data_IF_318610704299
#
_entry.id   IF_318610704299
#
_cell.length_a   1.000
_cell.length_b   1.000
_cell.length_c   1.000
_cell.angle_alpha   90.00
_cell.angle_beta   90.00
_cell.angle_gamma   90.00
#
_symmetry.space_group_name_H-M   'P 1'
#
loop_
_entity.id
_entity.type
_entity.pdbx_description
1 polymer ?
#
# COMPACT_ATOMS: atom_id res chain seq x y z
N UNK A 1 20.69 11.22 4.00
CA UNK A 1 19.88 11.05 2.45
C UNK A 1 19.40 9.73 2.20
N UNK A 2 17.92 10.02 1.77
CA UNK A 2 17.27 8.46 1.11
C UNK A 2 17.63 8.54 -0.16
N UNK A 3 17.53 7.38 -0.58
CA UNK A 3 18.32 6.77 -1.31
C UNK A 3 17.36 6.89 -2.87
N UNK A 4 16.53 7.43 -2.95
CA UNK A 4 15.80 8.23 -3.87
C UNK A 4 16.33 9.42 -4.84
N UNK A 5 16.94 10.22 -3.32
CA UNK A 5 17.69 11.11 -4.11
C UNK A 5 18.78 11.19 -4.64
N UNK A 6 19.67 10.03 -4.88
CA UNK A 6 20.86 9.87 -5.36
C UNK A 6 20.79 9.08 -6.73
N UNK A 7 19.21 8.49 -6.77
CA UNK A 7 18.77 7.57 -8.13
C UNK A 7 18.34 8.36 -9.62
N UNK A 8 17.89 10.05 -9.16
CA UNK A 8 17.56 10.57 -9.92
C UNK A 8 18.75 11.51 -10.58
N UNK A 9 17.91 11.77 -11.91
CA UNK A 9 19.19 12.57 -12.33
C UNK A 9 19.30 14.06 -12.13
N UNK A 10 20.33 14.77 -12.14
CA UNK A 10 20.60 15.86 -11.40
C UNK A 10 19.43 17.12 -11.72
N UNK A 11 19.24 17.22 -13.11
CA UNK A 11 18.10 17.78 -13.56
C UNK A 11 16.55 17.69 -12.74
N UNK A 12 16.26 16.77 -12.12
CA UNK A 12 14.95 16.61 -11.59
C UNK A 12 15.00 16.64 -9.98
N UNK A 13 16.32 16.60 -9.81
CA UNK A 13 16.52 17.08 -8.24
C UNK A 13 15.61 17.96 -8.03
N UNK A 14 15.52 19.28 -8.36
CA UNK A 14 14.68 20.34 -7.80
C UNK A 14 13.03 20.31 -7.79
N UNK A 15 12.15 19.20 -8.28
CA UNK A 15 11.23 19.01 -8.11
C UNK A 15 10.58 18.02 -7.62
N UNK A 16 11.24 17.60 -6.24
CA UNK A 16 10.89 17.36 -4.65
C UNK A 16 10.61 18.27 -3.87
N UNK A 17 11.30 19.37 -4.07
CA UNK A 17 11.36 20.47 -2.96
C UNK A 17 9.89 21.36 -2.87
N UNK A 18 9.10 21.41 -4.03
CA UNK A 18 7.60 22.33 -4.25
C UNK A 18 6.46 20.86 -4.30
N UNK A 19 5.65 21.21 -3.73
CA UNK A 19 4.58 20.48 -3.91
C UNK A 19 3.73 20.73 -4.90
N UNK A 20 3.94 22.33 -5.59
CA UNK A 20 2.82 22.25 -7.50
C UNK A 20 3.88 21.75 -8.64
N UNK A 21 4.97 21.50 -8.37
CA UNK A 21 5.97 20.70 -9.11
C UNK A 21 5.80 19.00 -8.99
N UNK A 22 5.62 18.41 -7.90
CA UNK A 22 5.26 17.45 -7.68
C UNK A 22 3.96 16.94 -8.20
N UNK A 23 3.12 17.73 -8.57
CA UNK A 23 1.49 17.27 -8.95
C UNK A 23 1.92 17.84 -10.37
N UNK A 24 2.43 18.33 -10.86
CA UNK A 24 2.42 18.78 -12.33
C UNK A 24 3.53 17.32 -12.99
N UNK A 25 4.33 16.88 -12.05
CA UNK A 25 4.87 15.96 -12.62
C UNK A 25 4.40 14.67 -12.50
N UNK A 26 3.36 14.56 -11.74
CA UNK A 26 2.30 13.19 -11.58
C UNK A 26 1.41 13.72 -13.09
N UNK A 27 1.14 14.73 -13.14
CA UNK A 27 0.17 14.94 -14.14
C UNK A 27 1.08 14.74 -16.03
N UNK A 28 2.42 15.25 -16.01
CA UNK A 28 2.87 15.14 -17.08
C UNK A 28 3.33 13.36 -17.01
N UNK A 29 3.66 12.79 -16.18
CA UNK A 29 3.98 11.40 -16.36
C UNK A 29 2.40 10.59 -16.96
N UNK A 30 1.22 11.02 -15.72
CA UNK A 30 -0.37 10.02 -16.65
C UNK A 30 0.00 10.78 -18.07
N UNK A 31 0.21 11.49 -18.44
CA UNK A 31 0.08 12.20 -19.99
C UNK A 31 0.72 11.44 -20.93
N UNK A 32 1.92 11.23 -20.66
CA UNK A 32 3.24 10.97 -21.27
C UNK A 32 3.29 8.74 -21.29
N UNK A 33 2.47 8.82 -19.68
CA UNK A 33 2.89 6.95 -19.81
C UNK A 33 1.36 6.73 -19.63
N UNK A 34 0.46 6.87 -20.01
CA UNK A 34 -1.03 6.26 -20.24
C UNK A 34 -1.02 4.61 -19.77
N UNK A 35 -0.16 3.96 -20.75
CA UNK A 35 0.00 2.39 -20.26
C UNK A 35 1.22 2.06 -19.06
N UNK A 36 2.34 2.64 -19.04
CA UNK A 36 2.93 2.45 -17.87
C UNK A 36 2.55 2.82 -16.43
N UNK A 37 1.96 3.84 -16.68
CA UNK A 37 0.77 4.11 -15.64
C UNK A 37 -0.15 3.02 -15.31
N UNK A 38 -0.96 2.25 -15.79
CA UNK A 38 -1.54 1.24 -15.52
C UNK A 38 -0.58 -0.48 -14.77
N UNK A 39 0.35 -0.14 -15.70
CA UNK A 39 1.77 -1.13 -15.37
C UNK A 39 1.84 -0.52 -14.02
N UNK A 40 1.87 0.18 -13.89
CA UNK A 40 3.05 0.59 -12.31
C UNK A 40 1.74 0.68 -11.26
N UNK A 41 0.17 1.21 -11.62
CA UNK A 41 -0.87 0.91 -10.65
C UNK A 41 -1.07 -0.70 -10.46
N UNK A 42 -0.56 -1.17 -11.44
CA UNK A 42 -0.83 -2.74 -10.63
C UNK A 42 0.44 -3.56 -10.73
N UNK A 43 1.46 -2.88 -10.86
CA UNK A 43 2.85 -3.13 -9.82
C UNK A 43 2.62 -2.78 -8.52
N UNK A 44 1.99 -2.08 -8.02
CA UNK A 44 1.80 -1.10 -6.54
C UNK A 44 0.72 -2.20 -6.34
N UNK A 45 -0.52 -2.85 -6.79
CA UNK A 45 -1.55 -3.43 -5.92
C UNK A 45 -0.55 -4.70 -5.84
N UNK A 46 -0.20 -5.48 -6.77
CA UNK A 46 0.80 -6.72 -6.34
C UNK A 46 1.73 -6.77 -5.63
N UNK A 47 2.27 -5.61 -5.08
CA UNK A 47 3.12 -5.12 -4.25
C UNK A 47 2.38 -4.99 -2.84
N UNK A 48 1.58 -4.60 -2.33
CA UNK A 48 0.32 -4.95 -1.21
C UNK A 48 -0.16 -6.08 -1.05
N UNK A 49 0.47 -6.89 -1.90
CA UNK A 49 0.52 -8.79 -1.62
C UNK A 49 2.04 -9.41 -0.95
N UNK A 50 2.22 -8.51 0.50
CA UNK A 50 3.14 -8.82 1.16
C UNK A 50 3.25 -10.64 2.22
N UNK A 51 3.68 -11.57 2.00
CA UNK A 51 3.39 -12.30 2.50
C UNK A 51 4.30 -12.06 4.19
N UNK A 52 3.35 -12.39 4.89
CA UNK A 52 3.79 -12.38 6.19
C UNK A 52 4.86 -13.34 6.23
N UNK A 53 5.67 -12.96 7.17
CA UNK A 53 7.05 -14.03 7.65
C UNK A 53 6.95 -14.43 8.93
N UNK A 54 6.67 -15.71 9.49
CA UNK A 54 6.30 -16.26 11.03
C UNK A 54 7.55 -15.56 11.52
N UNK A 55 7.22 -15.55 12.95
CA UNK A 55 7.99 -15.30 14.50
C UNK A 55 8.93 -13.84 13.49
N UNK A 56 8.56 -12.78 12.75
CA UNK A 56 8.66 -11.76 12.71
C UNK A 56 7.46 -10.51 13.06
N UNK A 57 7.73 -9.11 13.40
CA UNK A 57 6.57 -8.41 14.40
C UNK A 57 5.18 -8.30 13.53
N UNK A 58 4.67 -8.70 13.45
CA UNK A 58 3.29 -8.00 13.30
C UNK A 58 2.82 -6.59 13.07
N UNK A 59 3.42 -5.75 13.60
CA UNK A 59 3.77 -4.74 14.00
C UNK A 59 4.52 -4.12 12.58
N UNK A 60 5.73 -4.53 12.37
CA UNK A 60 6.33 -4.26 11.14
C UNK A 60 5.69 -5.07 9.95
N UNK A 61 5.09 -5.73 10.10
CA UNK A 61 4.21 -6.34 8.49
C UNK A 61 3.66 -5.06 8.57
N UNK A 62 2.62 -4.58 9.06
CA UNK A 62 1.41 -4.16 9.57
C UNK A 62 1.92 -2.25 9.06
N UNK A 63 2.57 -2.14 9.70
CA UNK A 63 3.30 -0.48 9.48
C UNK A 63 4.12 -0.95 7.60
N UNK A 64 4.19 -1.71 7.29
CA UNK A 64 5.15 -2.13 5.88
C UNK A 64 4.10 -1.83 4.92
N UNK A 65 2.60 -3.06 4.83
CA UNK A 65 1.21 -2.31 4.41
C UNK A 65 1.11 -1.47 4.40
N UNK A 66 0.80 -0.75 5.73
CA UNK A 66 -0.02 0.74 5.38
C UNK A 66 1.19 1.57 4.58
N UNK A 67 2.41 1.55 4.62
CA UNK A 67 3.06 2.45 3.69
C UNK A 67 2.82 2.01 2.49
N UNK A 68 2.57 0.59 2.00
CA UNK A 68 2.55 0.21 0.51
C UNK A 68 1.27 0.55 0.00
N UNK A 69 0.06 0.48 0.82
CA UNK A 69 -1.56 0.71 0.79
C UNK A 69 -1.37 2.41 0.72
N UNK A 70 -0.71 2.91 1.41
CA UNK A 70 -0.89 4.87 1.57
C UNK A 70 0.27 5.02 -0.44
N UNK A 71 1.04 4.61 -0.30
CA UNK A 71 1.57 5.03 -2.06
C UNK A 71 0.63 4.57 -3.07
N UNK A 72 -0.33 3.11 -3.19
CA UNK A 72 -1.32 3.22 -3.77
C UNK A 72 -2.03 3.91 -3.78
N UNK A 73 -2.77 4.22 -2.68
CA UNK A 73 -3.66 5.02 -2.80
C UNK A 73 -3.10 6.57 -3.01
N UNK A 74 -2.17 7.45 -3.48
CA UNK A 74 -2.35 8.45 -3.76
C UNK A 74 -1.79 8.37 -5.17
N UNK A 75 -1.11 7.15 -5.72
CA UNK A 75 -1.53 6.80 -7.60
C UNK A 75 -2.93 6.75 -7.38
N UNK A 76 -3.80 6.20 -7.22
CA UNK A 76 -5.25 6.16 -7.36
C UNK A 76 -5.88 7.46 -7.27
N UNK A 77 -5.83 8.05 -5.89
CA UNK A 77 -6.38 9.55 -6.08
C UNK A 77 -5.70 10.75 -7.12
N UNK A 78 -4.93 10.10 -8.01
CA UNK A 78 -3.90 10.93 -8.79
C UNK A 78 -3.95 10.37 -10.44
N UNK A 79 -4.44 9.23 -10.65
CA UNK A 79 -4.77 8.67 -12.24
C UNK A 79 -6.58 8.39 -11.88
N UNK A 80 -7.43 9.18 -12.81
CA UNK A 80 -8.60 9.36 -13.41
C UNK A 80 -9.03 7.99 -12.93
N UNK A 81 -10.11 7.66 -12.14
CA UNK A 81 -11.25 6.33 -12.36
C UNK A 81 -11.01 4.95 -12.81
N UNK A 82 -9.91 5.01 -12.43
CA UNK A 82 -9.45 3.86 -13.63
C UNK A 82 -9.40 2.12 -12.53
N UNK A 83 -9.15 2.65 -11.28
CA UNK A 83 -9.12 1.59 -10.24
C UNK A 83 -9.62 2.56 -9.16
N UNK A 84 -10.15 1.79 -8.23
CA UNK A 84 -10.56 1.90 -6.94
C UNK A 84 -10.95 0.70 -5.76
N UNK A 85 -9.46 0.62 -4.92
CA UNK A 85 -9.37 -0.25 -3.74
C UNK A 85 -10.47 0.31 -2.57
N UNK A 86 -11.47 -0.61 -2.52
CA UNK A 86 -12.27 -0.28 -0.73
C UNK A 86 -11.69 -0.62 -0.35
N UNK A 87 -11.59 -0.02 1.44
CA UNK A 87 -11.23 -0.19 2.55
C UNK A 87 -11.31 -2.11 2.69
N UNK A 88 -12.55 -2.93 2.61
CA UNK A 88 -12.66 -3.89 2.08
C UNK A 88 -11.83 -4.75 1.67
N UNK A 89 -11.70 -4.73 0.59
CA UNK A 89 -10.55 -5.58 -0.43
C UNK A 89 -8.84 -4.88 0.35
N UNK A 90 -8.88 -3.96 0.75
CA UNK A 90 -7.19 -3.51 0.96
C UNK A 90 -6.83 -4.05 2.36
N UNK A 91 -8.25 -4.83 3.19
CA UNK A 91 -8.21 -5.62 4.96
C UNK A 91 -8.20 -7.14 4.01
N UNK A 92 -8.65 -7.04 2.76
CA UNK A 92 -8.56 -9.12 2.25
C UNK A 92 -7.19 -9.15 1.81
N UNK A 93 -6.34 -7.88 1.51
CA UNK A 93 -4.76 -8.39 1.07
C UNK A 93 -4.44 -8.40 2.74
N UNK A 94 -4.36 -7.41 3.60
CA UNK A 94 -3.72 -8.00 5.01
C UNK A 94 -4.18 -9.07 5.61
N UNK A 95 -5.35 -9.32 5.39
CA UNK A 95 -5.77 -10.72 5.85
C UNK A 95 -4.97 -12.06 5.04
N UNK A 96 -5.00 -11.87 4.06
CA UNK A 96 -4.21 -12.78 2.83
C UNK A 96 -3.08 -13.02 3.24
N UNK A 97 -2.25 -11.77 3.58
CA UNK A 97 -0.56 -11.84 3.89
C UNK A 97 -0.25 -12.57 5.18
N UNK A 98 -1.25 -12.75 5.97
CA UNK A 98 -1.42 -13.69 7.40
C UNK A 98 -1.67 -14.58 7.44
N UNK A 99 -2.55 -15.11 6.24
CA UNK A 99 -2.73 -16.59 5.89
C UNK A 99 -1.81 -17.75 6.26
N UNK A 100 -1.33 -17.47 5.62
CA UNK A 100 0.45 -18.16 5.20
C UNK A 100 1.01 -18.66 7.05
N UNK A 101 0.43 -17.96 8.05
CA UNK A 101 1.07 -18.45 9.49
C UNK A 101 -0.17 -18.98 10.16
N UNK A 102 0.31 -20.39 10.75
CA UNK A 102 -0.60 -21.50 10.85
C UNK A 102 -1.03 -20.87 12.49
N UNK A 103 0.17 -20.46 12.69
CA UNK A 103 -0.19 -19.91 13.94
C UNK A 103 -1.03 -18.97 14.29
N UNK A 104 -1.38 -18.10 12.74
CA UNK A 104 -2.21 -16.99 12.95
C UNK A 104 -3.91 -17.21 12.79
N UNK A 105 -4.15 -19.03 12.72
CA UNK A 105 -5.38 -19.30 12.33
C UNK A 105 -6.26 -18.88 13.05
N UNK A 106 -6.40 -18.81 14.15
CA UNK A 106 -7.57 -18.39 14.79
C UNK A 106 -7.82 -17.22 15.39
N UNK A 107 -6.70 -16.05 15.16
CA UNK A 107 -6.50 -14.62 14.63
C UNK A 107 -7.11 -14.09 13.54
N UNK A 108 -6.87 -14.95 12.41
CA UNK A 108 -7.13 -14.45 10.67
C UNK A 108 -9.10 -14.81 10.90
N UNK A 109 -9.55 -16.04 11.68
CA UNK A 109 -10.59 -16.13 12.00
C UNK A 109 -11.27 -15.26 12.66
N UNK A 110 -11.01 -14.59 13.62
CA UNK A 110 -11.84 -13.43 14.38
C UNK A 110 -11.35 -12.55 13.48
N UNK A 111 -10.81 -11.79 12.48
CA UNK A 111 -10.61 -10.67 11.68
C UNK A 111 -11.65 -10.99 10.41
N UNK A 112 -11.78 -12.01 10.11
CA UNK A 112 -13.03 -12.47 9.10
C UNK A 112 -14.33 -11.99 9.62
N UNK A 113 -14.57 -12.14 10.56
CA UNK A 113 -15.93 -11.39 11.04
C UNK A 113 -16.26 -9.84 12.05
N UNK A 114 -15.04 -9.56 10.90
CA UNK A 114 -15.29 -7.89 10.97
C UNK A 114 -16.22 -7.29 10.01
N UNK A 115 -17.55 -6.90 10.64
CA UNK A 115 -18.36 -5.89 9.90
C UNK A 115 -18.79 -4.53 10.11
N UNK A 116 -18.50 -3.70 9.26
CA UNK A 116 -18.08 -4.12 7.80
C UNK A 116 -16.71 -4.20 8.16
N UNK A 117 -15.75 -4.93 7.04
CA UNK A 117 -14.40 -4.96 6.86
C UNK A 117 -13.90 -3.89 6.44
N UNK A 118 -13.57 -2.86 7.30
CA UNK A 118 -12.79 -1.81 7.34
C UNK A 118 -11.50 -2.20 7.51
N UNK A 119 -10.14 -1.83 6.64
CA UNK A 119 -8.63 -1.82 7.20
C UNK A 119 -8.36 -1.05 8.28
N UNK A 120 -8.79 -0.13 9.00
CA UNK A 120 -8.70 0.53 10.30
C UNK A 120 -8.83 -0.46 11.28
N UNK A 121 -10.41 -1.00 11.50
CA UNK A 121 -10.54 -1.62 12.33
C UNK A 121 -10.00 -2.83 12.21
N UNK A 122 -9.54 -3.70 10.80
CA UNK A 122 -9.11 -4.89 10.56
C UNK A 122 -7.51 -4.41 11.98
N UNK A 123 -6.64 -3.22 11.20
CA UNK A 123 -5.62 -3.41 11.83
C UNK A 123 -5.43 -3.11 13.26
N UNK A 124 -6.35 -2.44 13.70
CA UNK A 124 -6.68 -2.07 14.90
C UNK A 124 -6.92 -3.25 16.21
N UNK A 125 -7.22 -4.74 15.96
CA UNK A 125 -7.94 -5.73 16.40
C UNK A 125 -6.90 -6.53 15.98
N UNK A 126 -6.29 -6.56 14.61
CA UNK A 126 -5.07 -7.34 14.99
C UNK A 126 -3.87 -6.92 15.66
N UNK A 127 -3.59 -5.40 15.97
CA UNK A 127 -3.08 -5.18 16.83
C UNK A 127 -3.27 -5.57 18.16
N UNK A 128 -4.69 -5.66 18.74
CA UNK A 128 -4.76 -5.76 19.79
C UNK A 128 -4.69 -7.27 20.73
N UNK A 129 -4.91 -8.05 19.40
CA UNK A 129 -5.12 -9.89 19.38
C UNK A 129 -3.61 -10.53 19.81
N UNK A 130 -2.60 -9.61 18.88
CA UNK A 130 -0.95 -10.15 18.92
C UNK A 130 -0.59 -9.13 20.01
N UNK A 131 -1.08 -8.72 21.04
CA UNK A 131 -0.21 -8.28 22.17
C UNK A 131 -0.22 -9.71 23.38
#
# INVERSE_FOLDING_TARGET
MSTLHNTVHEDLQPLFYDEKYFVEAIRTLRKECGQTLVILLCDSLVEMDTIYDPGTSINAHVLKFQKKYTTFKCLVSNTTKLLNITEGAAAGFLLRNLKHDDSLTSLVQNLYYIEPLNIQKFIKRLLSEHI
#
